data_IF_360934328736
#
_entry.id   IF_360934328736
#
_cell.length_a   1.000
_cell.length_b   1.000
_cell.length_c   1.000
_cell.angle_alpha   90.00
_cell.angle_beta   90.00
_cell.angle_gamma   90.00
#
_symmetry.space_group_name_H-M   'P 1'
#
loop_
_entity.id
_entity.type
_entity.pdbx_description
1 polymer ?
#
# COMPACT_ATOMS: atom_id res chain seq x y z
N UNK A 1 -14.11 -3.22 33.02
CA UNK A 1 -13.02 -3.55 31.78
C UNK A 1 -13.59 -4.03 30.68
N UNK A 2 -14.97 -4.94 30.90
CA UNK A 2 -15.15 -5.22 29.43
C UNK A 2 -16.27 -4.48 28.89
N UNK A 3 -16.71 -3.45 29.36
CA UNK A 3 -17.64 -2.67 28.33
C UNK A 3 -16.88 -1.23 27.84
N UNK A 4 -15.38 -0.89 28.47
CA UNK A 4 -15.06 -0.12 27.45
C UNK A 4 -14.23 -0.68 26.38
N UNK A 5 -13.93 -2.23 26.33
CA UNK A 5 -13.58 -3.23 25.38
C UNK A 5 -14.21 -3.21 24.50
N UNK A 6 -15.56 -3.46 24.88
CA UNK A 6 -16.34 -3.81 23.74
C UNK A 6 -17.29 -2.64 22.74
N UNK A 7 -16.71 -1.32 23.45
CA UNK A 7 -17.47 0.17 23.03
C UNK A 7 -16.17 0.91 22.08
N UNK A 8 -14.78 0.56 22.11
CA UNK A 8 -13.67 0.43 21.50
C UNK A 8 -13.97 -0.20 20.46
N UNK A 9 -13.98 -1.63 20.53
CA UNK A 9 -14.33 -2.81 19.44
C UNK A 9 -15.28 -2.23 18.51
N UNK A 10 -16.64 -1.47 18.91
CA UNK A 10 -17.92 -1.38 18.20
C UNK A 10 -17.61 0.04 17.51
N UNK A 11 -16.82 0.49 18.22
CA UNK A 11 -16.11 2.11 17.49
C UNK A 11 -15.18 1.64 16.04
N UNK A 12 -14.77 0.73 16.63
CA UNK A 12 -13.61 0.37 15.14
C UNK A 12 -13.87 -0.58 14.38
N UNK A 13 -14.74 -1.39 14.34
CA UNK A 13 -15.96 -2.02 13.62
C UNK A 13 -16.73 -0.84 12.82
N UNK A 14 -17.53 0.16 13.54
CA UNK A 14 -17.93 1.02 13.10
C UNK A 14 -16.85 1.97 11.77
N UNK A 15 -15.90 2.06 12.35
CA UNK A 15 -14.79 2.94 11.50
C UNK A 15 -14.02 2.11 10.04
N UNK A 16 -14.20 0.95 10.31
CA UNK A 16 -14.03 -0.05 9.42
C UNK A 16 -15.06 -0.49 8.52
N UNK A 17 -16.09 -0.27 8.69
CA UNK A 17 -17.24 -0.56 8.09
C UNK A 17 -17.45 0.33 7.37
N UNK A 18 -17.26 1.95 7.44
CA UNK A 18 -17.20 3.22 6.97
C UNK A 18 -16.39 3.34 5.97
N UNK A 19 -15.15 2.70 6.23
CA UNK A 19 -13.68 2.78 5.70
C UNK A 19 -14.32 2.14 3.79
N UNK A 20 -14.83 0.82 4.37
CA UNK A 20 -15.16 -0.25 3.19
C UNK A 20 -16.06 0.52 2.67
N UNK A 21 -17.23 1.05 3.13
CA UNK A 21 -18.04 2.29 2.38
C UNK A 21 -17.24 3.18 1.55
N UNK A 22 -16.22 3.87 1.98
CA UNK A 22 -15.81 4.69 1.25
C UNK A 22 -14.62 4.11 0.16
N UNK A 23 -13.94 2.78 0.09
CA UNK A 23 -13.57 2.30 -0.69
C UNK A 23 -14.31 1.41 -1.52
N UNK A 24 -15.43 0.65 -1.63
CA UNK A 24 -16.77 0.49 -2.07
C UNK A 24 -17.38 1.55 -2.61
N UNK A 25 -17.69 2.83 -2.18
CA UNK A 25 -17.92 3.98 -3.24
C UNK A 25 -17.04 4.17 -3.96
N UNK A 26 -15.57 4.42 -3.55
CA UNK A 26 -14.51 4.59 -4.39
C UNK A 26 -14.56 3.49 -5.94
N UNK A 27 -14.69 2.36 -5.79
CA UNK A 27 -15.03 1.21 -6.70
C UNK A 27 -16.13 1.62 -7.38
N UNK A 28 -17.41 2.10 -6.93
CA UNK A 28 -18.67 2.42 -6.90
C UNK A 28 -18.78 3.81 -7.98
N UNK A 29 -17.17 4.61 -7.75
CA UNK A 29 -17.87 5.80 -8.90
C UNK A 29 -16.92 5.32 -9.86
N UNK A 30 -15.70 4.25 -9.69
CA UNK A 30 -15.49 3.97 -11.04
C UNK A 30 -16.45 3.04 -11.91
N UNK A 31 -17.44 2.56 -11.56
CA UNK A 31 -18.61 1.90 -12.00
C UNK A 31 -19.31 2.65 -12.98
N UNK A 32 -19.91 3.95 -12.58
CA UNK A 32 -20.18 5.10 -13.81
C UNK A 32 -19.47 5.53 -14.86
N UNK A 33 -18.20 5.15 -14.49
CA UNK A 33 -17.07 5.66 -15.43
C UNK A 33 -17.44 4.24 -16.69
N UNK A 34 -17.36 3.41 -16.22
CA UNK A 34 -17.69 2.46 -17.38
C UNK A 34 -19.12 2.37 -18.05
N UNK A 35 -19.64 3.09 -17.70
CA UNK A 35 -21.38 3.68 -18.32
C UNK A 35 -20.76 4.23 -19.10
N UNK A 36 -20.31 5.54 -18.71
CA UNK A 36 -19.27 6.57 -19.75
C UNK A 36 -19.07 6.26 -21.04
N UNK A 37 -18.26 5.41 -20.91
CA UNK A 37 -17.03 3.96 -21.95
C UNK A 37 -18.27 3.30 -22.90
N UNK A 38 -19.32 3.23 -22.94
CA UNK A 38 -20.48 2.37 -23.37
C UNK A 38 -19.69 1.09 -23.43
N UNK A 39 -19.23 0.49 -22.24
CA UNK A 39 -18.89 -0.88 -21.93
C UNK A 39 -19.92 -1.28 -20.58
N UNK A 40 -21.40 -1.42 -21.10
CA UNK A 40 -22.06 -2.09 -19.66
C UNK A 40 -21.82 -3.44 -19.82
N UNK A 41 -21.84 -3.90 -20.50
CA UNK A 41 -21.63 -5.87 -20.49
C UNK A 41 -20.55 -5.56 -19.06
N UNK A 42 -20.02 -5.41 -19.37
CA UNK A 42 -18.29 -5.68 -18.36
C UNK A 42 -18.81 -5.08 -16.95
N UNK A 43 -19.68 -4.29 -16.62
CA UNK A 43 -20.12 -3.68 -15.65
C UNK A 43 -21.13 -4.52 -14.70
N UNK A 44 -21.70 -5.32 -15.67
CA UNK A 44 -23.03 -6.28 -15.51
C UNK A 44 -22.47 -8.08 -15.42
N UNK A 45 -21.00 -7.89 -15.74
CA UNK A 45 -20.28 -9.57 -15.87
C UNK A 45 -19.39 -9.10 -14.76
N UNK A 46 -19.07 -8.49 -14.27
CA UNK A 46 -18.22 -8.31 -12.78
C UNK A 46 -19.04 -8.55 -11.42
N UNK A 47 -20.20 -7.76 -11.40
CA UNK A 47 -20.98 -7.36 -10.43
C UNK A 47 -21.51 -8.93 -9.98
N UNK A 48 -21.65 -9.89 -10.59
CA UNK A 48 -22.15 -11.26 -10.38
C UNK A 48 -21.05 -11.90 -9.77
N UNK A 49 -20.09 -12.03 -10.64
CA UNK A 49 -18.62 -12.61 -9.92
C UNK A 49 -18.03 -11.85 -8.72
N UNK A 50 -18.15 -10.86 -8.79
CA UNK A 50 -17.88 -10.16 -7.29
C UNK A 50 -18.71 -10.26 -6.10
N UNK A 51 -20.38 -10.39 -6.23
CA UNK A 51 -21.21 -11.14 -5.46
C UNK A 51 -21.02 -12.20 -4.86
N UNK A 52 -20.67 -13.43 -5.95
CA UNK A 52 -20.68 -14.61 -5.82
C UNK A 52 -19.38 -14.75 -4.73
N UNK A 53 -18.09 -14.34 -5.26
CA UNK A 53 -17.16 -14.38 -4.33
C UNK A 53 -16.96 -13.46 -2.93
N UNK A 54 -17.56 -12.32 -3.10
CA UNK A 54 -17.83 -11.90 -1.70
C UNK A 54 -18.45 -12.88 -0.31
N UNK A 55 -19.96 -13.38 -1.59
CA UNK A 55 -20.62 -14.07 -0.44
C UNK A 55 -19.71 -15.29 0.37
N UNK A 56 -18.66 -16.22 -0.79
CA UNK A 56 -18.17 -17.33 -0.77
C UNK A 56 -17.13 -16.73 0.59
N UNK A 57 -16.21 -15.85 0.50
CA UNK A 57 -15.43 -15.60 1.41
C UNK A 57 -16.24 -15.24 2.56
N UNK A 58 -17.62 -14.52 2.86
CA UNK A 58 -18.27 -14.32 4.37
C UNK A 58 -18.68 -15.97 4.81
N UNK A 59 -19.02 -16.76 3.86
CA UNK A 59 -19.74 -17.96 4.00
C UNK A 59 -18.57 -18.98 4.40
N UNK A 60 -17.39 -19.18 3.94
CA UNK A 60 -16.12 -19.49 4.41
C UNK A 60 -15.89 -19.04 5.51
N UNK A 61 -15.80 -17.88 5.82
CA UNK A 61 -15.55 -17.30 7.24
C UNK A 61 -16.25 -17.63 8.43
N UNK A 62 -17.41 -17.34 8.05
CA UNK A 62 -18.73 -18.26 8.91
C UNK A 62 -18.79 -19.51 9.11
N UNK A 63 -18.26 -20.12 8.11
CA UNK A 63 -18.04 -22.18 8.48
C UNK A 63 -16.19 -22.11 9.53
N UNK A 64 -15.55 -21.05 9.54
CA UNK A 64 -14.41 -21.52 9.80
C UNK A 64 -14.89 -20.82 11.40
N UNK A 65 -15.39 -19.80 11.65
CA UNK A 65 -15.33 -19.25 12.85
C UNK A 65 -16.49 -20.34 14.02
N UNK A 66 -17.55 -20.78 12.98
CA UNK A 66 -18.15 -21.67 13.49
C UNK A 66 -17.63 -22.94 14.28
N UNK A 67 -16.41 -23.69 13.22
CA UNK A 67 -15.87 -24.93 13.75
C UNK A 67 -14.87 -24.37 14.36
N UNK A 68 -14.26 -23.58 14.18
CA UNK A 68 -13.38 -23.31 15.54
C UNK A 68 -13.39 -22.77 16.89
N UNK A 69 -14.79 -22.07 16.96
CA UNK A 69 -15.30 -21.69 18.39
C UNK A 69 -16.54 -22.39 18.49
N UNK A 70 -17.11 -23.12 17.82
CA UNK A 70 -18.72 -23.55 18.43
C UNK A 70 -19.08 -22.57 18.42
N UNK A 71 -20.50 -23.07 18.90
CA UNK A 71 -21.38 -21.84 19.47
C UNK A 71 -20.72 -21.08 20.77
N UNK A 72 -20.96 -20.02 21.18
CA UNK A 72 -20.59 -19.22 22.48
C UNK A 72 -21.06 -19.84 23.76
N UNK A 73 -20.04 -20.61 24.29
CA UNK A 73 -19.93 -21.42 25.00
C UNK A 73 -18.94 -20.71 26.32
N UNK A 74 -19.87 -20.32 27.63
CA UNK A 74 -18.94 -19.97 28.87
C UNK A 74 -17.72 -20.33 29.93
N UNK A 75 -16.99 -20.92 29.29
CA UNK A 75 -15.64 -21.42 30.04
C UNK A 75 -14.34 -20.63 29.66
N UNK A 76 -13.64 -19.97 30.87
CA UNK A 76 -12.15 -19.08 30.54
C UNK A 76 -11.08 -19.91 30.18
N UNK A 77 -10.83 -21.31 30.19
CA UNK A 77 -9.54 -22.14 30.54
C UNK A 77 -8.89 -22.39 29.34
N UNK A 78 -9.37 -22.49 27.98
CA UNK A 78 -8.45 -23.03 27.52
C UNK A 78 -7.59 -22.21 26.29
N UNK A 79 -7.32 -20.61 26.36
CA UNK A 79 -7.24 -19.84 25.60
C UNK A 79 -6.08 -19.69 25.28
N UNK A 80 -5.30 -20.37 26.37
CA UNK A 80 -3.70 -19.76 26.17
C UNK A 80 -2.45 -19.96 24.68
N UNK A 81 -3.29 -20.60 24.10
CA UNK A 81 -2.60 -21.31 22.69
C UNK A 81 -3.45 -20.61 21.21
N UNK A 82 -4.56 -20.04 21.88
CA UNK A 82 -5.14 -19.71 20.71
C UNK A 82 -4.83 -18.15 20.89
N UNK A 83 -4.35 -17.76 21.96
CA UNK A 83 -3.98 -15.99 21.75
C UNK A 83 -2.98 -14.99 20.97
N UNK A 84 -2.14 -16.08 19.88
CA UNK A 84 -1.42 -15.08 19.00
C UNK A 84 -1.67 -14.46 18.17
N UNK A 85 -2.85 -14.45 17.52
CA UNK A 85 -3.52 -13.85 16.54
C UNK A 85 -4.97 -13.99 16.97
N UNK A 86 -5.38 -12.90 17.07
CA UNK A 86 -6.78 -12.10 17.41
C UNK A 86 -7.56 -12.32 16.18
N UNK A 87 -8.92 -13.03 16.35
CA UNK A 87 -9.29 -13.18 15.58
C UNK A 87 -10.20 -12.14 14.34
N UNK A 88 -10.12 -10.38 14.95
CA UNK A 88 -9.65 -9.55 14.57
C UNK A 88 -8.24 -9.31 13.52
N UNK A 89 -7.31 -9.84 14.14
CA UNK A 89 -6.27 -9.62 12.89
C UNK A 89 -6.45 -10.75 11.82
N UNK A 90 -7.39 -11.63 12.18
CA UNK A 90 -7.48 -12.91 10.92
C UNK A 90 -8.22 -12.43 10.24
N UNK A 91 -9.31 -11.89 10.56
CA UNK A 91 -10.40 -10.77 9.50
C UNK A 91 -9.72 -10.04 8.97
N UNK A 92 -8.99 -8.84 9.43
CA UNK A 92 -8.44 -8.14 8.72
C UNK A 92 -7.56 -8.64 7.84
N UNK A 93 -6.81 -9.41 7.65
CA UNK A 93 -6.23 -10.80 7.05
C UNK A 93 -6.79 -10.94 5.57
N UNK A 94 -7.89 -11.94 6.12
CA UNK A 94 -9.12 -11.98 5.01
C UNK A 94 -9.10 -10.78 3.75
N UNK A 95 -9.98 -10.03 4.66
CA UNK A 95 -10.35 -8.51 4.04
C UNK A 95 -9.02 -8.02 3.23
N UNK A 96 -8.16 -7.80 3.42
CA UNK A 96 -6.80 -7.31 2.91
C UNK A 96 -6.71 -8.17 1.61
N UNK A 97 -6.27 -9.55 1.92
CA UNK A 97 -6.25 -10.34 0.80
C UNK A 97 -7.35 -10.41 -0.45
N UNK A 98 -8.46 -10.57 0.10
CA UNK A 98 -9.99 -10.25 -0.66
C UNK A 98 -9.70 -8.62 -1.67
N UNK A 99 -9.53 -7.78 -1.11
CA UNK A 99 -9.53 -6.52 -1.48
C UNK A 99 -8.22 -6.22 -2.49
N UNK A 100 -7.08 -6.84 -2.33
CA UNK A 100 -6.29 -7.43 -2.82
C UNK A 100 -6.34 -8.07 -4.19
N UNK A 101 -6.59 -9.12 -3.94
CA UNK A 101 -7.28 -10.49 -4.80
C UNK A 101 -8.15 -9.29 -5.64
N UNK A 102 -9.35 -8.84 -5.90
CA UNK A 102 -9.98 -8.30 -6.60
C UNK A 102 -9.51 -7.35 -7.39
N UNK A 103 -8.78 -6.35 -6.71
CA UNK A 103 -8.16 -5.35 -7.71
C UNK A 103 -6.92 -5.77 -8.36
N UNK A 104 -6.15 -6.65 -8.28
CA UNK A 104 -5.16 -7.74 -9.00
C UNK A 104 -6.21 -8.14 -10.19
N UNK A 105 -7.06 -8.92 -9.50
CA UNK A 105 -8.19 -9.51 -10.79
C UNK A 105 -8.89 -8.40 -11.85
N UNK A 106 -9.47 -7.06 -11.34
CA UNK A 106 -10.08 -6.31 -11.94
C UNK A 106 -8.96 -5.23 -13.38
N UNK A 107 -7.76 -5.16 -12.34
CA UNK A 107 -6.51 -5.06 -13.04
C UNK A 107 -6.04 -6.04 -14.20
N UNK A 108 -6.15 -7.16 -14.41
CA UNK A 108 -5.99 -7.86 -15.04
C UNK A 108 -6.91 -8.01 -16.15
N UNK A 109 -8.26 -7.61 -15.99
CA UNK A 109 -9.35 -7.70 -16.69
C UNK A 109 -9.14 -6.33 -17.07
N UNK A 110 -9.04 -5.48 -17.02
CA UNK A 110 -8.20 -4.19 -17.35
C UNK A 110 -7.39 -4.43 -18.79
N UNK A 111 -5.95 -4.85 -18.20
CA UNK A 111 -4.76 -5.16 -19.25
C UNK A 111 -5.85 -6.12 -20.40
N UNK A 112 -6.41 -7.16 -19.69
CA UNK A 112 -7.17 -7.89 -20.83
C UNK A 112 -7.75 -7.68 -21.89
N UNK A 113 -8.45 -7.28 -21.49
CA UNK A 113 -9.61 -6.72 -22.20
C UNK A 113 -10.00 -5.31 -22.67
N UNK A 114 -8.92 -4.09 -22.77
CA UNK A 114 -8.52 -3.05 -23.30
C UNK A 114 -7.45 -2.57 -23.86
N UNK A 115 -7.85 -2.91 -25.37
CA UNK A 115 -6.13 -2.68 -25.99
C UNK A 115 -5.37 -0.95 -26.01
N UNK A 116 -6.37 -0.51 -25.44
CA UNK A 116 -5.87 1.00 -25.08
C UNK A 116 -6.00 1.88 -23.37
N UNK A 117 -6.19 0.73 -22.44
CA UNK A 117 -5.98 1.23 -21.32
C UNK A 117 -5.22 0.64 -20.17
N UNK A 118 -4.41 -0.48 -21.13
CA UNK A 118 -3.59 -1.11 -20.66
C UNK A 118 -2.55 -0.95 -19.59
N UNK A 119 -2.02 0.68 -19.43
CA UNK A 119 -1.30 1.00 -19.11
C UNK A 119 -1.74 1.26 -17.10
N UNK A 120 -2.89 1.71 -17.17
CA UNK A 120 -3.62 1.67 -16.32
C UNK A 120 -3.88 0.61 -14.98
N UNK A 121 -4.17 -0.92 -16.64
CA UNK A 121 -4.38 -1.61 -15.63
C UNK A 121 -2.61 -2.33 -14.54
N UNK A 122 -1.48 -2.24 -15.62
CA UNK A 122 -0.36 -2.27 -14.80
C UNK A 122 -0.08 -1.43 -13.72
N UNK A 123 -0.50 -0.47 -14.20
CA UNK A 123 -0.59 1.00 -13.03
C UNK A 123 -1.27 0.07 -11.60
N UNK A 124 -2.83 0.13 -11.57
CA UNK A 124 -3.50 -0.92 -10.50
C UNK A 124 -2.94 -2.07 -9.79
N UNK A 125 -1.79 -2.89 -10.66
CA UNK A 125 -1.81 -3.80 -10.52
C UNK A 125 0.01 -3.32 -9.95
N UNK A 126 0.48 -2.55 -9.88
CA UNK A 126 1.69 -2.32 -9.44
C UNK A 126 1.30 -1.27 -7.94
N UNK A 127 -0.06 -0.64 -7.99
CA UNK A 127 -0.39 -0.05 -6.76
C UNK A 127 -0.51 -1.27 -5.81
N UNK A 128 -1.16 -2.73 -6.20
CA UNK A 128 -2.04 -3.37 -5.15
C UNK A 128 -0.60 -3.93 -4.98
N UNK A 129 0.48 -4.62 -5.47
CA UNK A 129 1.55 -5.64 -5.08
C UNK A 129 2.26 -4.65 -4.29
N UNK A 130 2.41 -3.23 -4.71
CA UNK A 130 3.35 -1.76 -3.47
C UNK A 130 2.68 -2.62 -1.85
N UNK A 131 1.10 -2.32 -2.30
CA UNK A 131 0.47 -2.52 -0.92
C UNK A 131 0.47 -3.73 -0.14
N UNK A 132 0.38 -4.63 -0.71
CA UNK A 132 0.30 -6.45 -0.35
C UNK A 132 1.86 -6.20 0.19
N UNK A 133 2.77 -6.00 0.11
CA UNK A 133 4.39 -6.22 0.43
C UNK A 133 4.50 -5.20 1.56
N UNK A 134 4.02 -4.19 1.72
CA UNK A 134 3.98 -3.32 2.73
C UNK A 134 3.35 -4.15 3.79
N UNK A 135 2.07 -4.55 3.68
CA UNK A 135 0.81 -5.21 4.26
C UNK A 135 1.73 -6.67 5.14
N UNK A 136 2.08 -7.51 4.40
CA UNK A 136 3.25 -8.70 4.51
C UNK A 136 4.65 -8.62 5.17
N UNK A 137 5.56 -7.54 4.84
CA UNK A 137 6.27 -6.80 5.92
C UNK A 137 5.68 -6.78 7.19
N UNK A 138 4.67 -5.96 7.44
CA UNK A 138 3.68 -5.61 9.28
C UNK A 138 3.71 -7.00 9.31
N UNK A 139 2.87 -7.96 8.82
CA UNK A 139 2.45 -9.38 9.44
C UNK A 139 3.60 -10.04 9.77
N UNK A 140 5.03 -9.93 9.09
CA UNK A 140 5.97 -10.79 9.57
C UNK A 140 6.79 -10.20 10.36
N UNK A 141 6.94 -9.25 10.76
CA UNK A 141 8.01 -8.23 11.44
C UNK A 141 7.50 -7.66 12.87
N UNK A 142 5.96 -7.07 12.76
CA UNK A 142 5.53 -6.29 13.47
C UNK A 142 4.23 -6.72 13.95
N UNK A 143 4.16 -7.97 13.88
CA UNK A 143 2.70 -8.74 14.01
C UNK A 143 1.88 -8.10 15.39
N UNK A 144 2.50 -8.05 16.57
CA UNK A 144 2.03 -7.21 17.63
C UNK A 144 1.18 -6.07 17.83
N UNK A 145 2.41 -5.39 16.47
CA UNK A 145 1.51 -3.14 16.46
C UNK A 145 1.10 -3.35 15.28
N UNK A 146 0.37 -4.61 14.77
CA UNK A 146 -0.66 -4.43 13.72
C UNK A 146 -2.00 -4.42 14.24
N UNK A 147 -2.57 -2.85 13.59
CA UNK A 147 -3.73 -2.01 13.34
C UNK A 147 -3.95 -1.70 11.96
N UNK A 148 -5.53 -1.15 11.75
CA UNK A 148 -5.95 -0.91 10.55
C UNK A 148 -5.01 0.23 9.62
N UNK A 149 -4.59 1.40 10.41
CA UNK A 149 -3.48 2.21 9.80
C UNK A 149 -2.31 1.60 8.88
N UNK A 150 -2.24 0.41 9.96
CA UNK A 150 -0.76 -0.68 9.50
C UNK A 150 -1.34 -1.28 7.80
N UNK A 151 -2.45 -1.03 7.36
CA UNK A 151 -2.28 -1.33 6.23
C UNK A 151 -1.81 -0.18 5.31
N UNK A 152 -1.69 0.33 5.40
CA UNK A 152 -1.21 2.03 4.70
C UNK A 152 -1.94 2.28 3.51
N UNK A 153 -3.38 1.93 3.54
CA UNK A 153 -3.74 2.12 2.99
C UNK A 153 -4.16 3.53 3.24
N UNK A 154 -4.70 3.87 3.44
CA UNK A 154 -4.57 5.70 3.95
C UNK A 154 -3.65 6.28 4.64
N UNK A 155 -2.74 6.48 3.66
CA UNK A 155 -1.14 7.07 3.64
C UNK A 155 -2.01 8.97 4.50
N UNK A 156 -2.66 8.94 4.35
CA UNK A 156 -3.03 10.33 4.52
C UNK A 156 -3.89 11.52 3.46
N UNK A 157 -4.24 12.35 4.33
CA UNK A 157 -5.82 13.05 2.67
C UNK A 157 -4.21 14.02 1.78
N UNK A 158 -3.04 14.16 1.91
CA UNK A 158 -2.45 14.10 0.84
C UNK A 158 -1.89 13.31 -0.08
N UNK A 159 -2.00 11.86 0.56
CA UNK A 159 -1.77 10.71 -1.02
C UNK A 159 -3.12 10.57 -1.28
N UNK A 160 -4.22 10.66 -0.90
CA UNK A 160 -5.74 10.30 -1.21
C UNK A 160 -5.70 11.17 -2.43
N UNK A 161 -5.68 12.51 -1.96
CA UNK A 161 -5.80 13.70 -2.85
C UNK A 161 -4.72 13.48 -4.46
N UNK A 162 -3.58 13.47 -4.08
CA UNK A 162 -2.64 12.84 -5.43
C UNK A 162 -2.87 11.83 -5.84
N UNK A 163 -3.57 10.51 -5.53
CA UNK A 163 -4.08 9.18 -6.35
C UNK A 163 -5.30 9.90 -6.94
N UNK A 164 -6.13 10.42 -6.39
CA UNK A 164 -7.28 11.01 -7.12
C UNK A 164 -7.19 11.82 -8.33
N UNK A 165 -6.20 12.91 -8.31
CA UNK A 165 -5.72 13.72 -8.75
C UNK A 165 -5.39 12.94 -10.34
N UNK A 166 -4.40 11.92 -9.73
CA UNK A 166 -3.70 11.18 -11.19
C UNK A 166 -4.92 10.46 -12.06
N UNK A 167 -5.68 9.33 -11.04
CA UNK A 167 -6.58 8.92 -11.82
C UNK A 167 -7.33 10.00 -13.18
N UNK A 168 -7.54 11.20 -12.26
CA UNK A 168 -8.56 12.36 -12.90
C UNK A 168 -7.72 12.67 -14.13
N UNK A 169 -5.83 13.16 -14.27
CA UNK A 169 -5.38 13.48 -15.57
C UNK A 169 -5.81 12.15 -16.37
N UNK A 170 -5.33 11.04 -15.54
CA UNK A 170 -5.28 9.69 -16.72
C UNK A 170 -6.83 9.96 -17.57
N UNK A 171 -7.73 9.78 -16.66
CA UNK A 171 -9.08 9.59 -17.82
C UNK A 171 -9.64 11.20 -18.46
N UNK A 172 -8.88 12.25 -18.39
CA UNK A 172 -9.44 13.19 -18.58
C UNK A 172 -8.34 13.75 -19.92
N UNK A 173 -7.05 13.10 -19.95
CA UNK A 173 -6.62 12.65 -21.07
C UNK A 173 -6.68 11.55 -22.08
N UNK A 174 -7.30 10.49 -21.29
CA UNK A 174 -7.85 9.27 -22.21
C UNK A 174 -9.01 9.62 -23.21
N UNK A 175 -10.27 10.94 -22.53
CA UNK A 175 -11.02 11.14 -23.19
C UNK A 175 -11.06 12.17 -24.58
N UNK A 176 -10.15 13.07 -23.88
CA UNK A 176 -9.57 14.33 -24.96
C UNK A 176 -8.85 14.46 -25.50
N UNK A 177 -7.78 13.90 -25.16
CA UNK A 177 -6.73 13.74 -26.05
C UNK A 177 -5.49 12.50 -25.92
N UNK A 178 -6.39 10.95 -26.53
CA UNK A 178 -6.43 9.93 -26.69
C UNK A 178 -5.29 9.45 -27.34
N UNK A 179 -4.30 10.28 -27.93
CA UNK A 179 -3.16 10.39 -28.85
C UNK A 179 -1.62 10.24 -27.90
N UNK A 180 -2.28 11.09 -26.47
CA UNK A 180 -1.12 11.18 -25.42
C UNK A 180 -1.13 9.62 -24.60
N UNK A 181 -2.05 8.77 -24.46
CA UNK A 181 -2.37 7.41 -24.23
C UNK A 181 -2.13 6.14 -25.24
N UNK A 182 -1.99 6.44 -26.47
CA UNK A 182 -2.01 5.36 -27.41
C UNK A 182 -1.15 6.23 -29.03
N UNK A 183 -0.14 6.00 -28.73
CA UNK A 183 1.05 6.30 -29.37
C UNK A 183 2.11 5.58 -29.06
N UNK A 184 3.27 5.14 -30.21
CA UNK A 184 4.67 4.62 -29.93
C UNK A 184 5.45 4.91 -28.90
N UNK A 185 5.62 6.15 -28.13
CA UNK A 185 6.70 6.98 -26.83
C UNK A 185 5.81 6.22 -25.54
N UNK A 186 4.49 6.53 -25.53
CA UNK A 186 4.08 5.67 -24.74
C UNK A 186 3.93 4.22 -24.54
N UNK A 187 4.44 3.46 -25.27
CA UNK A 187 4.85 1.91 -24.90
C UNK A 187 5.90 2.20 -24.41
N UNK A 188 7.00 3.07 -24.60
CA UNK A 188 8.25 3.20 -24.12
C UNK A 188 8.24 3.73 -22.82
N UNK A 189 7.43 4.42 -22.58
CA UNK A 189 7.31 5.07 -21.34
C UNK A 189 6.48 3.90 -20.33
N UNK A 190 5.56 3.12 -20.87
CA UNK A 190 4.90 1.90 -20.05
C UNK A 190 6.26 0.69 -19.40
N UNK A 191 7.04 0.78 -20.68
CA UNK A 191 8.71 -0.25 -20.01
C UNK A 191 9.54 0.61 -19.11
N UNK A 192 9.90 1.84 -19.36
CA UNK A 192 10.44 2.60 -18.51
C UNK A 192 9.96 2.93 -17.20
N UNK A 193 8.85 2.93 -16.80
CA UNK A 193 7.91 3.55 -15.87
C UNK A 193 7.81 1.85 -15.09
N UNK A 194 7.61 1.33 -16.03
CA UNK A 194 7.46 -0.18 -14.92
C UNK A 194 9.08 -0.83 -14.73
N UNK A 195 9.71 -1.13 -15.34
CA UNK A 195 11.42 -1.07 -14.92
C UNK A 195 11.82 -0.14 -13.46
N UNK A 196 11.27 0.91 -13.49
CA UNK A 196 11.74 2.00 -12.59
C UNK A 196 10.75 2.01 -11.40
N UNK A 197 9.86 1.47 -11.48
CA UNK A 197 8.82 0.87 -10.33
C UNK A 197 9.20 -0.29 -9.78
N UNK A 198 9.63 -1.38 -10.51
CA UNK A 198 10.29 -2.72 -9.88
C UNK A 198 11.63 -2.39 -9.29
N UNK A 199 12.41 -1.79 -9.85
CA UNK A 199 13.27 -1.00 -9.17
C UNK A 199 13.32 -0.50 -7.91
N UNK A 200 12.61 0.42 -7.82
CA UNK A 200 11.58 1.16 -6.38
C UNK A 200 11.39 -0.44 -5.45
N UNK A 201 10.22 -1.00 -5.60
CA UNK A 201 9.92 -2.14 -4.74
C UNK A 201 11.18 -2.90 -4.39
N UNK A 202 12.04 -3.17 -5.16
CA UNK A 202 12.96 -3.76 -4.77
C UNK A 202 13.90 -3.03 -3.49
N UNK A 203 14.19 -1.75 -3.79
CA UNK A 203 14.73 -1.05 -2.62
C UNK A 203 14.09 -1.15 -1.37
N UNK A 204 12.71 -0.61 -2.17
CA UNK A 204 12.14 -0.49 -0.63
C UNK A 204 11.46 -1.95 0.31
N UNK A 205 11.46 -3.28 -0.54
CA UNK A 205 11.27 -4.37 -0.02
C UNK A 205 12.42 -4.56 0.84
N UNK A 206 13.56 -4.45 -0.07
CA UNK A 206 15.04 -5.13 0.48
C UNK A 206 15.38 -4.25 1.63
N UNK A 207 15.09 -3.04 2.16
CA UNK A 207 14.98 -2.01 3.39
C UNK A 207 14.47 -2.77 4.88
N UNK A 208 13.34 -2.74 4.09
CA UNK A 208 12.46 -3.58 5.25
C UNK A 208 13.07 -4.66 5.77
N UNK A 209 13.41 -5.76 4.62
CA UNK A 209 13.65 -7.31 5.03
C UNK A 209 15.08 -7.39 5.71
N UNK A 210 15.55 -6.29 5.40
CA UNK A 210 16.71 -6.24 6.37
C UNK A 210 17.36 -5.62 7.49
N UNK A 211 16.41 -4.00 7.72
CA UNK A 211 15.92 -3.52 8.94
C UNK A 211 15.27 -4.50 10.06
N UNK A 212 13.90 -4.99 9.00
CA UNK A 212 13.37 -6.10 10.32
C UNK A 212 12.80 -5.03 11.23
N UNK A 213 12.66 -5.61 12.55
CA UNK A 213 12.16 -4.87 13.28
C UNK A 213 12.07 -3.52 13.67
N UNK A 214 13.59 -3.42 13.28
CA UNK A 214 14.38 -2.17 13.13
C UNK A 214 13.38 -1.07 12.06
N UNK A 215 13.07 -1.39 11.30
CA UNK A 215 12.55 -0.39 10.41
C UNK A 215 11.01 -0.31 11.22
N UNK A 216 10.43 1.03 10.43
CA UNK A 216 9.09 1.82 11.09
C UNK A 216 8.75 2.62 9.80
N UNK A 217 7.38 2.65 9.94
CA UNK A 217 6.88 3.52 8.64
C UNK A 217 6.28 4.65 9.53
N UNK A 218 6.32 4.84 10.59
CA UNK A 218 6.39 6.04 11.18
C UNK A 218 7.87 6.54 11.35
N UNK A 219 8.82 7.88 11.97
CA UNK A 219 9.42 8.30 12.58
C UNK A 219 9.38 7.81 13.66
N UNK A 220 10.39 6.73 14.41
CA UNK A 220 10.52 6.73 16.33
C UNK A 220 11.63 7.52 17.02
N UNK A 221 10.63 8.45 17.25
CA UNK A 221 10.91 9.24 18.43
C UNK A 221 11.39 8.65 19.34
N UNK A 222 11.65 7.30 20.09
CA UNK A 222 12.46 6.67 20.78
C UNK A 222 12.79 5.44 20.47
N UNK A 223 14.51 5.59 21.23
CA UNK A 223 15.31 4.51 21.24
C UNK A 223 14.65 3.17 22.11
N UNK A 224 13.98 2.33 21.49
CA UNK A 224 14.27 0.69 21.67
C UNK A 224 15.25 0.26 22.09
N UNK A 225 15.55 -0.27 23.33
CA UNK A 225 16.54 -1.24 23.93
C UNK A 225 17.29 -2.01 22.56
N UNK A 226 16.39 -2.97 21.92
CA UNK A 226 16.75 -3.42 20.50
C UNK A 226 16.50 -2.50 19.37
N UNK A 227 16.90 -1.59 19.59
CA UNK A 227 17.06 -0.37 18.36
C UNK A 227 18.61 -0.60 17.94
N UNK A 228 19.30 -1.20 16.68
CA UNK A 228 20.13 -1.75 16.17
C UNK A 228 20.74 -0.45 15.16
N UNK A 229 21.58 -0.12 15.08
CA UNK A 229 21.82 0.50 13.37
C UNK A 229 21.94 -0.09 12.53
N UNK A 230 21.40 -0.37 11.18
CA UNK A 230 21.88 -1.11 10.10
C UNK A 230 22.31 -0.26 9.20
N UNK A 231 23.40 -1.08 8.89
CA UNK A 231 24.43 -0.25 7.71
C UNK A 231 25.04 -1.46 6.68
N UNK A 232 24.66 -2.90 6.75
CA UNK A 232 24.78 -3.77 5.41
C UNK A 232 23.85 -3.88 4.66
N UNK A 233 23.97 -4.23 3.62
CA UNK A 233 22.75 -5.17 2.87
C UNK A 233 22.26 -3.61 1.87
N UNK A 234 21.44 -3.26 1.46
CA UNK A 234 20.94 -2.14 0.61
C UNK A 234 21.34 -1.20 1.79
N UNK A 235 21.26 -0.94 3.00
CA UNK A 235 21.99 0.23 3.51
C UNK A 235 23.25 0.70 3.51
N UNK A 236 24.25 -0.25 2.73
CA UNK A 236 25.49 0.40 2.65
C UNK A 236 25.46 0.94 0.98
N UNK A 237 24.12 0.83 0.51
CA UNK A 237 24.33 1.57 -0.79
C UNK A 237 23.58 3.09 -0.87
N UNK A 238 23.07 3.01 0.08
CA UNK A 238 22.06 4.30 0.44
C UNK A 238 21.68 4.37 2.27
N UNK A 239 21.77 5.54 3.04
CA UNK A 239 21.12 5.58 4.26
C UNK A 239 19.99 5.28 4.24
N UNK A 240 19.40 5.55 3.23
CA UNK A 240 17.53 5.64 3.27
C UNK A 240 17.36 4.54 2.09
N UNK A 241 17.35 3.49 2.15
CA UNK A 241 17.06 2.68 0.71
C UNK A 241 15.21 2.65 0.74
N UNK A 242 14.96 2.72 2.17
CA UNK A 242 13.12 2.27 1.83
C UNK A 242 12.09 3.64 1.49
N UNK A 243 12.80 5.08 1.75
CA UNK A 243 12.59 6.31 1.11
C UNK A 243 13.08 6.43 -0.46
N UNK A 244 14.29 6.02 -0.57
CA UNK A 244 14.61 5.92 -2.08
C UNK A 244 13.76 4.92 -2.98
N UNK A 245 13.62 3.87 -2.51
CA UNK A 245 12.61 2.97 -3.10
C UNK A 245 10.97 3.26 -3.30
N UNK A 246 10.75 4.23 -2.25
CA UNK A 246 9.25 4.92 -2.66
C UNK A 246 9.15 5.95 -3.02
N UNK A 247 10.14 6.84 -3.15
CA UNK A 247 9.97 8.05 -4.12
C UNK A 247 10.11 7.71 -5.72
N UNK A 248 11.41 6.23 -5.92
CA UNK A 248 11.56 6.16 -7.23
C UNK A 248 10.12 5.60 -7.44
N UNK A 249 9.38 4.26 -6.86
CA UNK A 249 8.54 3.65 -7.34
C UNK A 249 6.89 5.08 -7.79
N UNK A 250 7.04 5.57 -7.04
CA UNK A 250 5.56 6.54 -6.67
C UNK A 250 5.54 7.19 -8.33
N UNK A 251 7.20 7.97 -8.49
CA UNK A 251 6.77 8.98 -9.57
C UNK A 251 6.97 8.02 -11.00
N UNK A 252 7.79 6.56 -10.71
CA UNK A 252 7.69 5.71 -11.82
C UNK A 252 6.29 5.21 -12.27
N UNK A 253 5.02 4.91 -11.49
CA UNK A 253 3.81 4.78 -11.73
C UNK A 253 3.57 6.15 -12.46
N UNK A 254 3.28 7.14 -12.16
CA UNK A 254 2.73 8.31 -13.45
C UNK A 254 3.52 8.36 -14.53
N UNK A 255 4.85 7.76 -14.94
CA UNK A 255 5.78 7.52 -16.36
C UNK A 255 4.99 6.38 -16.96
N UNK A 256 4.52 5.37 -16.06
CA UNK A 256 3.84 4.69 -16.82
C UNK A 256 2.52 4.36 -16.91
N UNK A 257 1.77 5.37 -17.03
CA UNK A 257 0.08 5.78 -17.35
C UNK A 257 0.50 7.28 -17.90
N UNK A 258 1.72 7.37 -18.19
CA UNK A 258 2.16 8.69 -18.77
C UNK A 258 1.07 9.91 -18.70
N UNK A 259 1.46 10.21 -16.92
CA UNK A 259 0.65 11.58 -16.98
C UNK A 259 1.83 12.45 -16.50
N UNK A 260 1.43 13.39 -18.01
CA UNK A 260 2.76 14.56 -17.49
C UNK A 260 2.77 15.48 -15.99
N UNK A 261 1.58 15.25 -15.74
CA UNK A 261 1.76 17.00 -15.25
C UNK A 261 1.72 15.62 -13.46
N UNK A 262 0.96 14.73 -13.83
CA UNK A 262 1.33 13.80 -11.84
C UNK A 262 2.81 13.01 -12.27
N UNK A 263 3.49 13.49 -13.13
CA UNK A 263 4.57 12.78 -13.13
C UNK A 263 5.92 14.21 -12.16
N UNK A 264 5.54 15.34 -13.02
CA UNK A 264 5.97 16.48 -11.95
C UNK A 264 5.45 16.58 -10.57
N UNK A 265 4.37 16.67 -10.29
CA UNK A 265 3.67 16.68 -9.12
C UNK A 265 3.80 15.63 -8.28
N UNK A 266 4.17 14.50 -8.60
CA UNK A 266 4.69 13.21 -8.06
C UNK A 266 5.42 13.55 -7.02
N UNK A 267 7.11 14.05 -8.38
CA UNK A 267 8.46 13.87 -7.89
C UNK A 267 8.88 15.29 -7.19
N UNK A 268 7.95 16.55 -6.60
CA UNK A 268 7.89 17.51 -5.94
C UNK A 268 7.46 16.74 -4.45
N UNK A 269 6.05 16.55 -4.88
CA UNK A 269 5.50 15.62 -4.20
C UNK A 269 6.10 15.78 -2.86
N UNK A 270 6.98 13.91 -3.48
CA UNK A 270 7.73 12.71 -2.77
C UNK A 270 8.76 13.51 -2.34
N UNK A 271 9.69 14.26 -2.82
CA UNK A 271 10.90 14.87 -3.26
C UNK A 271 10.82 15.65 -1.35
N UNK A 272 9.76 16.66 -1.65
CA UNK A 272 9.71 17.83 -0.27
C UNK A 272 9.29 17.00 1.17
N UNK A 273 8.64 15.80 0.81
CA UNK A 273 8.06 14.67 1.79
C UNK A 273 8.93 14.14 2.31
N UNK A 274 10.02 13.60 1.74
CA UNK A 274 11.11 12.58 2.27
C UNK A 274 12.23 13.89 2.56
N UNK A 275 12.20 14.91 2.04
CA UNK A 275 13.66 15.71 2.48
C UNK A 275 13.41 16.07 4.10
N UNK A 276 12.40 16.80 4.64
CA UNK A 276 11.72 16.80 5.51
C UNK A 276 11.92 15.76 6.76
N UNK A 277 11.62 14.74 6.58
CA UNK A 277 11.28 13.13 6.85
C UNK A 277 13.09 13.10 6.80
N UNK A 278 14.02 12.92 6.21
CA UNK A 278 14.91 12.57 6.18
C UNK A 278 15.91 13.09 7.01
N UNK A 279 15.73 14.35 7.41
CA UNK A 279 16.30 15.55 7.95
C UNK A 279 16.02 15.04 8.97
N UNK A 280 14.70 15.14 9.83
CA UNK A 280 14.32 14.79 11.00
C UNK A 280 14.55 13.88 11.75
N UNK A 281 15.15 12.47 10.84
CA UNK A 281 15.23 10.75 11.28
C UNK A 281 16.83 11.08 11.52
N UNK A 282 17.32 11.73 10.66
CA UNK A 282 18.45 11.94 10.64
C UNK A 282 19.36 12.69 12.04
N UNK A 283 18.58 13.49 12.28
CA UNK A 283 18.83 14.04 14.10
C UNK A 283 18.65 13.04 15.05
N UNK A 284 17.19 12.33 15.08
CA UNK A 284 16.72 11.46 15.76
C UNK A 284 18.38 10.02 15.98
N UNK A 285 18.14 9.77 14.69
CA UNK A 285 19.70 8.64 14.02
C UNK A 285 21.02 8.94 15.21
N UNK A 286 21.30 10.45 14.82
CA UNK A 286 22.69 10.59 15.66
C UNK A 286 22.44 10.89 17.30
N UNK A 287 21.21 11.31 17.95
CA UNK A 287 20.91 11.10 19.11
C UNK A 287 20.63 9.13 19.99
N UNK A 288 20.49 8.22 18.66
CA UNK A 288 20.17 7.27 19.24
C UNK A 288 21.92 6.41 18.93
N UNK A 289 22.37 6.73 18.26
CA UNK A 289 23.80 6.15 17.90
C UNK A 289 24.85 6.89 17.66
N UNK A 290 25.17 8.22 18.05
CA UNK A 290 25.80 9.25 18.16
C UNK A 290 27.03 9.16 17.09
N UNK A 291 28.11 8.50 17.43
CA UNK A 291 29.31 8.99 16.28
C UNK A 291 29.28 7.09 15.42
N UNK A 292 28.95 6.68 16.03
CA UNK A 292 28.05 5.50 15.29
C UNK A 292 28.15 5.60 13.84
N UNK A 293 26.52 6.50 13.92
CA UNK A 293 25.64 7.07 12.92
C UNK A 293 26.25 8.35 11.96
N UNK A 294 27.39 8.96 12.85
CA UNK A 294 27.88 9.95 11.83
C UNK A 294 29.15 9.36 10.70
N UNK A 295 29.92 8.68 11.59
CA UNK A 295 30.62 7.76 10.66
C UNK A 295 30.16 6.68 9.42
N UNK A 296 29.04 6.93 9.61
CA UNK A 296 28.19 5.97 8.68
C UNK A 296 27.57 7.20 7.50
N UNK A 297 26.85 8.21 7.91
CA UNK A 297 26.88 9.38 7.06
C UNK A 297 28.07 9.86 6.02
N UNK A 298 29.46 9.64 6.60
CA UNK A 298 30.81 10.20 5.70
C UNK A 298 30.43 9.16 4.62
N UNK A 299 30.56 8.07 4.70
CA UNK A 299 30.96 6.73 3.57
C UNK A 299 29.38 6.62 2.76
N UNK A 300 27.85 7.00 3.59
CA UNK A 300 27.17 6.01 2.77
C UNK A 300 26.14 7.34 2.34
N UNK A 301 25.81 8.32 1.14
CA UNK A 301 24.78 8.96 1.09
C UNK A 301 23.35 8.56 0.84
N UNK A 302 22.42 9.17 0.84
CA UNK A 302 21.19 9.02 0.87
C UNK A 302 20.27 8.22 -0.38
N UNK A 303 21.09 9.13 -1.42
CA UNK A 303 21.25 8.71 -2.98
C UNK A 303 19.79 9.53 -3.52
N UNK A 304 18.91 10.27 -2.44
CA UNK A 304 18.18 11.04 -3.30
C UNK A 304 18.92 12.84 -3.53
N UNK A 305 18.32 12.81 -4.61
CA UNK A 305 18.78 14.03 -5.15
C UNK A 305 18.68 15.44 -4.21
N UNK A 306 20.03 15.48 -3.64
CA UNK A 306 20.17 17.27 -3.03
C UNK A 306 19.68 17.07 -1.69
N UNK A 307 19.53 15.93 -1.19
CA UNK A 307 19.52 15.76 -0.32
C UNK A 307 21.08 14.81 0.60
N UNK A 308 21.98 15.27 1.43
CA UNK A 308 22.96 14.95 1.68
C UNK A 308 22.97 14.09 3.19
#
# INVERSE_FOLDING_TARGET
>A
MNQTRRQLDESITQKTINSLFYYHMMLFLSCPLFYCIGRYELSLAILPLFWFYYKTCISYFQKYHKAKYGAPTTDPGTDVMNIVVSDKTKEMLVQYLTTLGLSIFAAVGLYLQSGNMYQLGLFMISLSVYHLLEYLFVLLHHFKDIKFDSFLINQGKHYTFAMTFSFCEYFYEYMFYPGLKDNSATFLFVIIGGILAIIGHFFRASAEFTAKSNFTHHISYRKKQTHELITHGVYSFSRHPGYFGWFLWSVSTQIMITNPVCIVGFYFASYYFFKDRITEEEDLLKEFFGYDYIRYQERVPTRMPFID
#
